data_IF_535163844403
#
_entry.id   IF_535163844403
#
_cell.length_a   1.000
_cell.length_b   1.000
_cell.length_c   1.000
_cell.angle_alpha   90.00
_cell.angle_beta   90.00
_cell.angle_gamma   90.00
#
_symmetry.space_group_name_H-M   'P 1'
#
loop_
_entity.id
_entity.type
_entity.pdbx_description
1 polymer ?
#
# COMPACT_ATOMS: atom_id res chain seq x y z
N UNK A 1 -26.24 3.71 -32.15
CA UNK A 1 -25.35 2.30 -32.57
C UNK A 1 -26.62 2.09 -31.09
N UNK A 2 -27.59 1.20 -31.68
CA UNK A 2 -29.11 0.71 -31.05
C UNK A 2 -27.90 -0.40 -30.11
N UNK A 3 -28.45 -0.21 -28.69
CA UNK A 3 -28.82 -1.24 -28.37
C UNK A 3 -29.69 -2.46 -28.16
N UNK A 4 -29.18 -3.49 -28.65
CA UNK A 4 -29.67 -4.41 -29.43
C UNK A 4 -30.39 -5.18 -27.89
N UNK A 5 -31.35 -5.24 -27.21
CA UNK A 5 -31.47 -5.57 -25.75
C UNK A 5 -31.93 -7.47 -25.67
N UNK A 6 -31.80 -8.14 -26.85
CA UNK A 6 -31.60 -9.53 -26.79
C UNK A 6 -30.42 -9.76 -27.15
N UNK A 7 -29.56 -10.07 -25.90
CA UNK A 7 -28.32 -10.96 -26.15
C UNK A 7 -28.31 -12.23 -25.72
N UNK A 8 -28.09 -12.75 -26.69
CA UNK A 8 -27.87 -14.27 -26.44
C UNK A 8 -26.71 -15.04 -25.26
N UNK A 9 -26.84 -16.06 -24.53
CA UNK A 9 -26.38 -16.35 -23.73
C UNK A 9 -24.58 -16.71 -23.65
N UNK A 10 -24.67 -16.80 -25.16
CA UNK A 10 -23.05 -17.01 -25.59
C UNK A 10 -22.83 -18.60 -25.51
N UNK A 11 -21.33 -18.51 -26.03
CA UNK A 11 -21.22 -20.21 -26.35
C UNK A 11 -20.64 -21.70 -24.94
N UNK A 12 -21.11 -22.04 -24.34
CA UNK A 12 -21.41 -22.88 -23.32
C UNK A 12 -20.81 -23.97 -23.32
N UNK A 13 -19.64 -24.73 -22.63
CA UNK A 13 -19.02 -25.76 -22.11
C UNK A 13 -19.31 -26.14 -21.20
N UNK A 14 -19.84 -27.12 -20.79
CA UNK A 14 -20.07 -27.84 -19.70
C UNK A 14 -19.67 -29.81 -19.53
N UNK A 15 -18.58 -29.52 -18.50
CA UNK A 15 -18.12 -31.21 -18.60
C UNK A 15 -17.37 -31.57 -19.63
N UNK A 16 -16.55 -30.46 -20.27
CA UNK A 16 -16.17 -31.52 -21.68
C UNK A 16 -14.26 -30.70 -21.29
N UNK A 17 -14.29 -32.26 -21.10
CA UNK A 17 -12.83 -32.42 -20.86
C UNK A 17 -12.02 -32.68 -21.44
N UNK A 18 -12.61 -33.13 -23.16
CA UNK A 18 -11.35 -33.32 -23.99
C UNK A 18 -10.62 -32.35 -24.72
N UNK A 19 -9.61 -32.51 -25.06
CA UNK A 19 -8.63 -30.97 -26.12
C UNK A 19 -9.28 -30.83 -27.26
N UNK A 20 -9.99 -31.34 -27.45
CA UNK A 20 -11.12 -31.64 -28.96
C UNK A 20 -11.68 -30.58 -29.29
N UNK A 21 -12.21 -30.41 -28.14
CA UNK A 21 -13.12 -29.07 -28.26
C UNK A 21 -12.32 -27.70 -28.40
N UNK A 22 -12.27 -27.07 -29.62
CA UNK A 22 -11.81 -25.79 -29.88
C UNK A 22 -12.65 -25.14 -30.93
N UNK A 23 -12.29 -23.42 -30.32
CA UNK A 23 -13.21 -22.24 -31.04
C UNK A 23 -11.87 -21.52 -31.56
N UNK A 24 -11.80 -21.52 -32.93
CA UNK A 24 -10.77 -20.74 -33.42
C UNK A 24 -11.41 -19.90 -34.74
N UNK A 25 -10.58 -18.74 -34.83
CA UNK A 25 -11.21 -17.52 -35.86
C UNK A 25 -12.21 -16.59 -35.92
N UNK A 26 -13.13 -17.47 -34.83
CA UNK A 26 -14.50 -16.54 -34.40
C UNK A 26 -14.66 -15.09 -34.28
N UNK A 27 -15.67 -14.73 -34.32
CA UNK A 27 -16.78 -13.34 -33.59
C UNK A 27 -17.52 -13.68 -32.83
N UNK A 28 -17.13 -13.09 -31.71
CA UNK A 28 -18.35 -13.82 -30.68
C UNK A 28 -18.53 -12.19 -29.57
N UNK A 29 -19.72 -11.74 -30.29
CA UNK A 29 -20.19 -10.45 -29.87
C UNK A 29 -21.71 -10.53 -29.81
N UNK A 30 -21.83 -9.63 -28.80
CA UNK A 30 -23.26 -9.16 -28.49
C UNK A 30 -24.12 -10.29 -27.65
N UNK A 31 -23.35 -10.94 -26.91
CA UNK A 31 -23.55 -12.03 -25.81
C UNK A 31 -23.67 -11.40 -24.15
N UNK A 32 -24.31 -12.16 -23.71
CA UNK A 32 -24.30 -11.67 -21.95
C UNK A 32 -22.79 -12.63 -21.48
N UNK A 33 -22.41 -13.44 -21.99
CA UNK A 33 -21.14 -13.72 -22.20
C UNK A 33 -20.77 -14.61 -22.59
N UNK A 34 -19.63 -13.53 -23.70
CA UNK A 34 -19.41 -14.41 -25.23
C UNK A 34 -18.62 -16.12 -25.01
N UNK A 35 -17.77 -16.38 -23.79
CA UNK A 35 -17.91 -18.05 -24.14
C UNK A 35 -17.66 -18.47 -22.04
N UNK A 36 -18.53 -19.27 -21.97
CA UNK A 36 -18.39 -19.98 -20.56
C UNK A 36 -18.13 -21.03 -20.59
N UNK A 37 -17.41 -21.55 -19.21
CA UNK A 37 -17.13 -23.24 -19.18
C UNK A 37 -16.97 -23.25 -17.73
N UNK A 38 -17.41 -24.38 -17.60
CA UNK A 38 -18.02 -25.03 -16.23
C UNK A 38 -17.08 -26.99 -16.24
N UNK A 39 -16.00 -26.86 -15.49
CA UNK A 39 -15.22 -28.28 -15.28
C UNK A 39 -15.03 -28.77 -16.66
N UNK A 40 -14.87 -27.80 -17.74
CA UNK A 40 -14.10 -27.81 -18.91
C UNK A 40 -12.72 -27.30 -19.34
N UNK A 41 -12.42 -27.83 -20.11
CA UNK A 41 -10.55 -27.27 -20.87
C UNK A 41 -10.52 -27.37 -22.36
N UNK A 42 -11.55 -26.19 -23.07
CA UNK A 42 -10.87 -26.48 -24.59
C UNK A 42 -9.90 -25.57 -24.81
N UNK A 43 -9.25 -25.69 -26.33
CA UNK A 43 -8.50 -24.43 -26.56
C UNK A 43 -9.49 -23.48 -27.39
N UNK A 44 -9.17 -22.29 -26.99
CA UNK A 44 -10.06 -20.93 -27.59
C UNK A 44 -8.64 -20.05 -28.26
N UNK A 45 -8.71 -20.45 -29.61
CA UNK A 45 -7.27 -19.61 -30.05
C UNK A 45 -7.73 -18.49 -31.40
N UNK A 46 -6.90 -17.61 -31.22
CA UNK A 46 -7.79 -16.48 -32.87
C UNK A 46 -8.71 -15.99 -32.80
N UNK A 47 -9.16 -15.61 -31.55
CA UNK A 47 -10.91 -15.30 -31.71
C UNK A 47 -10.70 -14.07 -31.36
N UNK A 48 -11.69 -13.22 -32.00
CA UNK A 48 -12.11 -11.61 -31.52
C UNK A 48 -13.99 -11.97 -30.67
N UNK A 49 -13.44 -11.80 -29.37
CA UNK A 49 -14.42 -12.04 -28.64
C UNK A 49 -14.40 -10.25 -27.41
N UNK A 50 -15.79 -10.07 -28.20
CA UNK A 50 -15.75 -8.45 -27.73
C UNK A 50 -17.16 -7.49 -28.31
N UNK A 51 -17.30 -6.77 -27.14
CA UNK A 51 -18.73 -6.24 -27.24
C UNK A 51 -19.87 -7.10 -26.61
N UNK A 52 -19.37 -8.26 -26.01
CA UNK A 52 -20.10 -8.63 -24.50
C UNK A 52 -20.13 -8.16 -23.38
N UNK A 53 -21.65 -8.68 -22.32
CA UNK A 53 -20.94 -8.11 -20.74
C UNK A 53 -20.02 -8.59 -20.29
N UNK A 54 -19.89 -9.87 -20.31
CA UNK A 54 -18.26 -10.11 -20.06
C UNK A 54 -18.06 -11.13 -21.08
N UNK A 55 -16.55 -11.42 -21.15
CA UNK A 55 -15.92 -11.57 -22.70
C UNK A 55 -15.82 -13.33 -22.32
N UNK A 56 -15.09 -13.66 -21.54
CA UNK A 56 -15.00 -15.11 -20.91
C UNK A 56 -15.04 -15.47 -19.59
N UNK A 57 -15.88 -16.59 -19.42
CA UNK A 57 -16.06 -16.38 -17.61
C UNK A 57 -15.83 -18.55 -17.63
N UNK A 58 -14.93 -18.58 -16.70
CA UNK A 58 -13.96 -19.64 -16.61
C UNK A 58 -14.40 -20.10 -14.74
N UNK A 59 -14.83 -21.25 -14.58
CA UNK A 59 -15.64 -21.53 -13.07
C UNK A 59 -15.10 -23.48 -12.70
N UNK A 60 -15.48 -23.34 -11.67
CA UNK A 60 -15.45 -24.84 -11.30
C UNK A 60 -13.75 -25.67 -11.19
N UNK A 61 -13.44 -26.62 -10.01
CA UNK A 61 -12.25 -27.18 -10.66
C UNK A 61 -12.38 -27.64 -11.55
N UNK A 62 -10.70 -28.01 -12.20
CA UNK A 62 -10.56 -28.80 -13.57
C UNK A 62 -10.95 -28.09 -14.49
N UNK A 63 -11.60 -26.71 -14.58
CA UNK A 63 -11.61 -26.06 -15.49
C UNK A 63 -10.13 -25.30 -16.26
N UNK A 64 -9.50 -25.55 -17.18
CA UNK A 64 -7.89 -25.49 -17.38
C UNK A 64 -8.01 -24.83 -18.93
N UNK A 65 -8.36 -24.50 -19.80
CA UNK A 65 -8.42 -24.35 -21.19
C UNK A 65 -7.22 -23.50 -21.31
N UNK A 66 -6.86 -23.49 -22.96
CA UNK A 66 -5.92 -22.80 -23.34
C UNK A 66 -6.22 -22.13 -23.98
N UNK A 67 -5.92 -20.74 -23.67
CA UNK A 67 -6.71 -18.98 -24.35
C UNK A 67 -5.34 -18.24 -25.00
N UNK A 68 -5.54 -18.73 -26.19
CA UNK A 68 -4.02 -17.47 -27.25
C UNK A 68 -4.49 -16.83 -28.01
N UNK A 69 -4.01 -16.17 -28.45
CA UNK A 69 -3.93 -15.13 -29.23
C UNK A 69 -5.23 -14.40 -29.80
N UNK A 70 -6.05 -14.37 -28.68
CA UNK A 70 -7.51 -14.07 -28.53
C UNK A 70 -7.61 -12.00 -28.71
N UNK A 71 -8.23 -11.28 -29.17
CA UNK A 71 -8.79 -10.65 -29.34
C UNK A 71 -10.04 -9.58 -28.39
N UNK A 72 -9.65 -9.93 -27.17
CA UNK A 72 -10.86 -9.89 -25.72
C UNK A 72 -11.16 -8.37 -25.38
N UNK A 73 -11.98 -7.66 -26.20
CA UNK A 73 -12.08 -6.42 -25.66
C UNK A 73 -13.35 -5.90 -25.81
N UNK A 74 -13.61 -4.32 -25.73
CA UNK A 74 -14.73 -3.59 -25.42
C UNK A 74 -15.91 -4.61 -24.66
N UNK A 75 -16.17 -5.18 -24.43
CA UNK A 75 -16.85 -5.23 -23.53
C UNK A 75 -17.28 -5.08 -22.28
N UNK A 76 -18.56 -4.94 -22.05
CA UNK A 76 -19.29 -3.59 -21.19
C UNK A 76 -18.12 -3.56 -19.99
N UNK A 77 -18.68 -4.94 -18.79
CA UNK A 77 -17.83 -4.94 -18.03
C UNK A 77 -16.54 -5.57 -17.89
N UNK A 78 -16.34 -7.09 -17.91
CA UNK A 78 -14.85 -8.08 -17.57
C UNK A 78 -14.60 -8.48 -19.21
N UNK A 79 -12.95 -8.73 -19.45
CA UNK A 79 -12.34 -9.20 -19.72
C UNK A 79 -12.49 -11.02 -20.09
N UNK A 80 -11.65 -10.99 -18.75
CA UNK A 80 -11.76 -12.96 -18.66
C UNK A 80 -12.42 -12.69 -17.05
N UNK A 81 -13.25 -13.56 -16.83
CA UNK A 81 -13.61 -14.13 -15.25
C UNK A 81 -13.29 -15.32 -14.96
N UNK A 82 -12.48 -15.33 -13.62
CA UNK A 82 -11.94 -16.86 -13.64
C UNK A 82 -12.03 -16.88 -12.16
N UNK A 83 -13.11 -18.37 -12.07
CA UNK A 83 -13.57 -18.39 -10.09
C UNK A 83 -13.20 -19.68 -9.95
N UNK A 84 -13.44 -20.10 -8.51
CA UNK A 84 -13.52 -21.27 -7.98
C UNK A 84 -13.32 -22.55 -8.30
N UNK A 85 -11.71 -22.41 -8.60
CA UNK A 85 -10.72 -23.67 -8.57
C UNK A 85 -9.86 -23.14 -9.92
N UNK A 86 -10.40 -22.78 -10.91
CA UNK A 86 -9.52 -22.33 -12.52
C UNK A 86 -8.60 -22.66 -12.68
N UNK A 87 -8.00 -22.95 -13.82
CA UNK A 87 -6.46 -22.62 -13.53
C UNK A 87 -6.42 -22.60 -15.17
N UNK A 88 -6.73 -21.69 -15.67
CA UNK A 88 -6.60 -21.33 -17.33
C UNK A 88 -5.31 -21.05 -17.51
N UNK A 89 -4.74 -21.11 -19.14
CA UNK A 89 -3.27 -20.65 -19.05
C UNK A 89 -4.19 -19.30 -20.45
N UNK A 90 -3.32 -18.19 -19.87
CA UNK A 90 -3.70 -17.09 -20.91
C UNK A 90 -2.38 -16.28 -21.85
N UNK A 91 -2.41 -16.45 -22.58
CA UNK A 91 -1.13 -16.44 -23.61
C UNK A 91 -1.49 -15.53 -24.75
N UNK A 92 -0.57 -14.69 -24.69
CA UNK A 92 -0.58 -13.85 -26.16
C UNK A 92 -1.82 -12.89 -26.14
N UNK A 93 -2.43 -13.03 -25.75
CA UNK A 93 -3.71 -12.30 -25.59
C UNK A 93 -3.57 -10.94 -25.61
N UNK A 94 -4.98 -10.35 -26.93
CA UNK A 94 -4.96 -8.62 -26.14
C UNK A 94 -6.49 -8.57 -25.63
N UNK A 95 -6.20 -8.00 -23.93
CA UNK A 95 -7.19 -8.08 -23.42
C UNK A 95 -7.55 -6.38 -22.82
N UNK A 96 -7.91 -5.79 -23.93
CA UNK A 96 -8.18 -4.60 -23.70
C UNK A 96 -9.29 -3.52 -23.93
N UNK A 97 -9.35 -2.25 -23.24
CA UNK A 97 -10.89 -1.34 -23.63
C UNK A 97 -12.14 -2.36 -23.03
N UNK A 98 -11.99 -2.76 -22.05
CA UNK A 98 -13.16 -3.38 -21.49
C UNK A 98 -13.50 -2.71 -20.57
N UNK A 99 -14.85 -2.69 -20.35
CA UNK A 99 -15.36 -1.19 -19.05
C UNK A 99 -14.61 -1.16 -18.00
N UNK A 100 -14.66 -2.15 -17.11
CA UNK A 100 -14.10 -2.77 -15.90
C UNK A 100 -12.86 -3.05 -15.77
N UNK A 101 -12.62 -4.37 -15.33
CA UNK A 101 -11.23 -5.03 -15.54
C UNK A 101 -11.55 -5.47 -16.81
N UNK A 102 -9.59 -6.14 -16.73
CA UNK A 102 -9.39 -7.05 -17.81
C UNK A 102 -9.77 -8.15 -17.77
N UNK A 103 -8.95 -8.71 -16.32
CA UNK A 103 -8.85 -9.96 -15.68
C UNK A 103 -9.64 -10.06 -14.18
N UNK A 104 -10.13 -11.24 -13.86
CA UNK A 104 -10.35 -10.99 -12.80
C UNK A 104 -10.43 -12.56 -12.34
N UNK A 105 -9.54 -12.83 -11.21
CA UNK A 105 -8.73 -14.09 -10.53
C UNK A 105 -9.21 -13.96 -9.15
N UNK A 106 -10.74 -15.04 -9.06
CA UNK A 106 -10.76 -15.30 -7.40
C UNK A 106 -11.09 -16.72 -7.41
N UNK A 107 -10.45 -17.42 -6.36
CA UNK A 107 -10.43 -18.78 -5.59
C UNK A 107 -9.50 -19.36 -7.02
N UNK A 108 -8.45 -19.34 -7.78
CA UNK A 108 -8.08 -20.01 -8.77
C UNK A 108 -6.82 -19.62 -8.85
N UNK A 109 -5.49 -20.13 -9.77
CA UNK A 109 -4.33 -20.16 -9.84
C UNK A 109 -3.67 -19.76 -11.20
N UNK A 110 -4.68 -19.14 -12.03
CA UNK A 110 -4.45 -19.20 -13.75
C UNK A 110 -2.90 -18.87 -13.39
N UNK A 111 -2.74 -19.42 -15.19
CA UNK A 111 -0.91 -18.27 -15.61
C UNK A 111 -0.93 -17.76 -16.64
N UNK A 112 -0.94 -16.46 -16.86
CA UNK A 112 -1.26 -15.21 -17.35
C UNK A 112 0.47 -14.96 -18.09
N UNK A 113 0.60 -15.24 -19.28
CA UNK A 113 2.12 -14.71 -19.70
C UNK A 113 1.74 -14.31 -20.86
N UNK A 114 2.72 -13.38 -21.62
CA UNK A 114 3.18 -12.55 -23.08
C UNK A 114 1.44 -12.12 -24.02
N UNK A 115 0.97 -11.35 -22.19
CA UNK A 115 -0.49 -10.78 -22.76
C UNK A 115 0.03 -9.27 -22.82
N UNK A 116 -1.05 -8.29 -23.90
CA UNK A 116 -0.94 -7.06 -23.39
C UNK A 116 -2.60 -6.69 -23.02
N UNK A 117 -2.05 -6.18 -21.24
CA UNK A 117 -3.52 -5.95 -20.71
C UNK A 117 -4.07 -4.56 -20.66
N UNK A 118 -4.49 -3.43 -21.59
CA UNK A 118 -4.44 -1.88 -21.40
C UNK A 118 -6.02 -1.49 -21.04
N UNK A 119 -5.85 -0.20 -21.05
CA UNK A 119 -6.95 0.90 -21.00
C UNK A 119 -8.19 -0.23 -20.36
N UNK A 120 -8.44 -0.83 -19.62
CA UNK A 120 -9.62 -1.26 -18.99
C UNK A 120 -9.95 -0.20 -17.94
N UNK A 121 -11.27 -0.73 -18.19
CA UNK A 121 -12.04 0.54 -16.99
C UNK A 121 -11.80 1.07 -16.13
N UNK A 122 -11.42 -0.35 -14.76
CA UNK A 122 -11.03 -0.04 -12.90
C UNK A 122 -9.34 -0.87 -13.27
N UNK A 123 -9.28 -1.88 -13.05
CA UNK A 123 -8.08 -2.47 -13.40
C UNK A 123 -7.49 -3.17 -14.18
N UNK A 124 -6.25 -3.48 -14.40
CA UNK A 124 -6.22 -4.80 -15.94
C UNK A 124 -5.54 -6.14 -15.17
N UNK A 125 -5.51 -6.23 -13.89
CA UNK A 125 -5.40 -7.47 -13.15
C UNK A 125 -6.29 -7.53 -11.39
N UNK A 126 -7.56 -8.23 -11.40
CA UNK A 126 -8.15 -7.78 -10.05
C UNK A 126 -7.88 -9.49 -9.72
N UNK A 127 -7.27 -9.56 -8.40
CA UNK A 127 -6.78 -10.92 -7.54
C UNK A 127 -7.69 -10.96 -6.19
N UNK A 128 -8.01 -12.14 -5.89
CA UNK A 128 -8.74 -12.36 -4.86
C UNK A 128 -8.84 -14.07 -4.08
N UNK A 129 -8.10 -14.13 -2.83
CA UNK A 129 -7.85 -14.93 -2.52
C UNK A 129 -7.23 -16.39 -3.59
N UNK A 130 -6.50 -15.74 -4.42
CA UNK A 130 -5.68 -16.43 -5.31
C UNK A 130 -4.67 -16.55 -5.77
N UNK A 131 -3.97 -17.57 -6.56
CA UNK A 131 -2.29 -17.26 -6.79
C UNK A 131 -1.85 -17.32 -7.92
N UNK A 132 -2.02 -16.39 -9.04
CA UNK A 132 -1.97 -15.96 -10.46
C UNK A 132 -0.36 -15.95 -10.39
N UNK A 133 0.24 -16.83 -11.44
CA UNK A 133 1.74 -16.60 -12.07
C UNK A 133 1.38 -15.71 -13.58
N UNK A 134 1.52 -14.43 -12.92
CA UNK A 134 1.46 -13.15 -13.89
C UNK A 134 2.76 -12.57 -14.13
N UNK A 135 3.87 -13.17 -15.84
CA UNK A 135 4.97 -13.12 -15.98
C UNK A 135 5.10 -12.57 -17.70
N UNK A 136 5.70 -11.97 -17.67
CA UNK A 136 6.00 -11.30 -19.35
C UNK A 136 5.21 -11.15 -20.02
N UNK A 137 4.35 -9.91 -18.73
CA UNK A 137 3.31 -9.26 -20.17
C UNK A 137 3.23 -8.13 -20.26
N UNK A 138 2.59 -7.12 -20.95
CA UNK A 138 2.62 -5.95 -21.14
C UNK A 138 1.22 -5.29 -20.57
N UNK A 139 1.51 -5.08 -19.32
CA UNK A 139 0.18 -4.50 -18.01
C UNK A 139 0.33 -3.05 -18.11
N UNK A 140 -0.51 -2.60 -18.44
CA UNK A 140 -0.46 -0.71 -18.11
C UNK A 140 -1.30 0.14 -18.95
N UNK A 141 -1.82 1.15 -18.44
CA UNK A 141 -2.55 2.54 -19.15
C UNK A 141 -4.05 1.89 -18.39
N UNK A 142 -4.06 1.22 -17.39
CA UNK A 142 -5.44 0.88 -17.18
C UNK A 142 -6.20 1.50 -15.70
N UNK A 143 -7.14 1.71 -15.42
CA UNK A 143 -7.97 2.91 -14.84
C UNK A 143 -7.27 3.11 -13.97
N UNK A 144 -7.08 2.47 -13.09
CA UNK A 144 -7.01 2.49 -11.23
C UNK A 144 -5.56 1.46 -10.73
N UNK A 145 -5.65 0.22 -11.32
CA UNK A 145 -4.40 0.02 -10.72
C UNK A 145 -4.09 -1.44 -12.04
N UNK A 146 -2.53 -1.49 -11.98
CA UNK A 146 -2.32 -2.39 -13.20
C UNK A 146 -2.75 -4.19 -12.81
N UNK A 147 -2.16 -4.06 -11.32
CA UNK A 147 -2.81 -4.95 -10.70
C UNK A 147 -2.99 -4.93 -9.50
N UNK A 148 -3.90 -5.23 -9.06
CA UNK A 148 -4.48 -5.18 -7.34
C UNK A 148 -4.86 -6.43 -6.95
N UNK A 149 -4.08 -6.96 -5.69
CA UNK A 149 -4.63 -7.93 -4.85
C UNK A 149 -5.24 -7.31 -3.73
N UNK A 150 -6.32 -7.81 -3.86
CA UNK A 150 -7.69 -7.67 -2.71
C UNK A 150 -7.48 -8.41 -1.55
N UNK A 151 -6.77 -9.29 -1.17
CA UNK A 151 -6.39 -10.02 -0.22
C UNK A 151 -5.25 -10.08 0.75
N UNK A 152 -5.49 -9.04 1.74
CA UNK A 152 -4.31 -8.65 2.59
C UNK A 152 -4.24 -9.38 3.56
N UNK A 153 -5.18 -10.89 3.70
CA UNK A 153 -4.26 -12.07 4.48
C UNK A 153 -3.84 -13.42 3.51
N UNK A 154 -4.32 -12.70 2.00
CA UNK A 154 -3.66 -14.41 1.14
C UNK A 154 -2.31 -13.94 1.23
N UNK A 155 -2.21 -15.42 -0.39
CA UNK A 155 -0.73 -15.56 -0.54
C UNK A 155 -0.32 -14.35 -1.49
N UNK A 156 0.91 -13.83 -1.47
CA UNK A 156 1.93 -13.48 -2.92
C UNK A 156 1.58 -13.81 -3.87
N UNK A 157 1.27 -12.59 -4.89
CA UNK A 157 1.10 -12.74 -6.31
C UNK A 157 2.21 -12.54 -6.82
N UNK A 158 2.63 -13.49 -7.57
CA UNK A 158 4.09 -13.88 -8.57
C UNK A 158 3.85 -12.72 -9.90
N UNK A 159 4.11 -11.55 -9.98
CA UNK A 159 4.18 -10.27 -11.11
C UNK A 159 5.26 -10.28 -11.48
N UNK A 160 7.07 -10.87 -11.20
CA UNK A 160 7.93 -10.47 -11.92
C UNK A 160 7.79 -10.40 -13.81
N UNK A 161 8.88 -9.61 -14.05
CA UNK A 161 9.26 -9.35 -15.10
C UNK A 161 7.82 -9.20 -16.67
N UNK A 162 7.29 -8.49 -15.43
CA UNK A 162 6.42 -7.55 -16.23
C UNK A 162 6.86 -6.47 -16.86
N UNK A 163 6.58 -5.58 -18.47
CA UNK A 163 6.10 -4.47 -18.47
C UNK A 163 4.80 -3.62 -17.88
N UNK A 164 5.41 -2.83 -17.31
CA UNK A 164 4.12 -1.67 -16.20
C UNK A 164 3.83 -0.28 -17.31
N UNK A 165 4.76 0.03 -18.35
CA UNK A 165 3.93 1.19 -19.32
C UNK A 165 5.50 1.90 -18.70
N UNK A 166 6.39 1.99 -17.53
CA UNK A 166 7.57 2.76 -17.25
C UNK A 166 8.31 2.02 -16.44
N UNK A 167 9.67 2.73 -16.66
CA UNK A 167 10.92 2.03 -16.11
C UNK A 167 11.04 2.76 -15.11
N UNK A 168 10.03 3.96 -14.50
CA UNK A 168 10.38 4.72 -13.01
C UNK A 168 9.55 4.11 -12.31
N UNK A 169 9.85 3.48 -10.95
CA UNK A 169 9.87 2.67 -9.75
C UNK A 169 8.41 3.25 -9.44
N UNK A 170 8.76 4.78 -9.25
CA UNK A 170 7.29 5.53 -8.65
C UNK A 170 6.12 5.09 -9.45
N UNK A 171 6.17 4.90 -10.47
CA UNK A 171 5.12 4.82 -11.44
C UNK A 171 4.65 3.66 -11.54
N UNK A 172 5.51 2.37 -11.37
CA UNK A 172 5.38 1.14 -11.29
C UNK A 172 4.64 1.07 -10.06
N UNK A 173 5.30 1.38 -8.81
CA UNK A 173 4.47 1.46 -7.65
C UNK A 173 3.00 1.64 -7.64
N UNK A 174 3.42 2.77 -8.23
CA UNK A 174 2.08 3.78 -7.91
C UNK A 174 0.62 2.75 -8.49
N UNK A 175 1.05 2.04 -9.77
CA UNK A 175 0.25 0.84 -10.17
C UNK A 175 -0.45 -0.29 -9.79
N UNK A 176 0.44 -0.42 -8.71
CA UNK A 176 0.44 -1.95 -7.83
C UNK A 176 -0.13 -1.69 -6.41
N UNK A 177 -1.46 -2.37 -6.17
CA UNK A 177 -2.03 -2.44 -5.41
C UNK A 177 -2.24 -4.15 -4.46
N UNK A 178 -1.81 -3.72 -2.93
CA UNK A 178 -1.84 -5.22 -2.49
C UNK A 178 -0.56 -6.57 -2.35
N UNK A 179 -0.61 -7.32 -2.01
CA UNK A 179 0.75 -8.14 -1.93
C UNK A 179 0.76 -9.15 -2.97
N UNK A 180 1.50 -8.00 -3.87
CA UNK A 180 1.96 -8.20 -5.18
C UNK A 180 3.78 -8.52 -4.90
N UNK A 181 4.34 -9.36 -5.42
CA UNK A 181 5.89 -9.55 -5.47
C UNK A 181 6.31 -8.97 -7.35
N UNK A 182 7.34 -8.04 -7.29
CA UNK A 182 7.40 -7.67 -8.49
C UNK A 182 9.22 -6.91 -8.73
N UNK A 183 9.85 -7.62 -8.09
CA UNK A 183 10.88 -7.25 -7.53
C UNK A 183 11.66 -6.91 -8.79
N UNK A 184 11.46 -7.41 -10.04
CA UNK A 184 11.45 -7.11 -11.44
C UNK A 184 10.66 -6.71 -12.07
N UNK A 185 11.27 -5.80 -12.78
CA UNK A 185 10.19 -5.44 -14.39
C UNK A 185 10.72 -5.45 -15.55
N UNK A 186 10.28 -5.50 -16.88
CA UNK A 186 10.93 -4.89 -18.38
C UNK A 186 11.38 -3.76 -18.52
N UNK A 187 12.82 -3.39 -19.00
CA UNK A 187 12.72 -1.54 -19.34
C UNK A 187 12.33 -1.53 -20.27
N UNK A 188 11.43 -2.42 -21.75
CA UNK A 188 10.75 -1.87 -22.52
C UNK A 188 9.75 -3.37 -22.41
N UNK A 189 8.45 -3.22 -23.68
CA UNK A 189 7.22 -3.66 -23.60
C UNK A 189 7.94 -4.91 -24.04
N UNK A 190 7.49 -5.95 -23.56
CA UNK A 190 7.40 -7.80 -23.76
C UNK A 190 7.62 -7.85 -25.53
N UNK A 191 7.95 -8.61 -26.13
CA UNK A 191 9.19 -9.33 -25.68
C UNK A 191 10.93 -8.60 -25.96
N UNK A 192 11.05 -7.35 -26.57
CA UNK A 192 12.33 -6.84 -26.59
C UNK A 192 12.60 -6.03 -24.96
N UNK A 193 11.57 -6.45 -23.76
CA UNK A 193 12.59 -5.60 -22.63
C UNK A 193 12.98 -6.60 -22.21
N UNK A 194 14.09 -6.38 -21.56
CA UNK A 194 14.84 -7.17 -20.61
C UNK A 194 14.70 -6.85 -18.85
N UNK A 195 14.50 -7.85 -18.17
CA UNK A 195 14.55 -7.69 -16.70
C UNK A 195 15.37 -6.92 -16.07
N UNK A 196 14.85 -5.90 -15.37
CA UNK A 196 15.78 -4.98 -14.38
C UNK A 196 15.73 -5.27 -12.62
N UNK A 197 16.09 -4.87 -12.04
CA UNK A 197 15.84 -5.62 -9.98
C UNK A 197 15.34 -3.97 -9.92
N UNK A 198 14.21 -3.61 -9.25
CA UNK A 198 13.69 -2.63 -8.77
C UNK A 198 14.29 -2.61 -7.63
N UNK A 199 14.93 -1.11 -6.43
CA UNK A 199 15.19 -1.28 -5.55
C UNK A 199 14.17 -1.23 -4.33
N UNK A 200 13.67 -2.81 -4.44
CA UNK A 200 13.10 -3.30 -3.23
C UNK A 200 13.52 -3.61 -2.36
N UNK A 201 13.65 -3.14 -0.76
CA UNK A 201 14.38 -4.11 0.22
C UNK A 201 13.68 -5.43 0.68
N UNK A 202 14.28 -6.09 1.17
CA UNK A 202 14.38 -7.13 1.81
C UNK A 202 14.59 -6.94 3.37
N UNK A 203 14.05 -7.20 3.85
CA UNK A 203 14.49 -7.87 6.00
C UNK A 203 15.40 -8.78 5.77
N UNK A 204 15.92 -8.99 6.67
CA UNK A 204 15.98 -7.89 8.48
C UNK A 204 16.75 -6.73 7.60
N UNK A 205 16.34 -5.48 8.23
CA UNK A 205 16.58 -4.50 7.78
C UNK A 205 17.95 -3.26 8.84
N UNK A 206 19.23 -3.22 8.09
CA UNK A 206 19.73 -2.08 8.92
C UNK A 206 20.92 -1.70 7.86
N UNK A 207 22.04 -1.09 8.56
CA UNK A 207 22.63 -0.31 7.40
C UNK A 207 22.30 1.46 6.71
N UNK A 208 23.30 1.62 5.43
CA UNK A 208 22.56 2.69 4.89
C UNK A 208 22.01 2.29 3.80
N UNK A 209 20.66 2.85 3.81
CA UNK A 209 20.31 3.29 2.20
C UNK A 209 20.94 4.89 1.78
N UNK A 210 21.24 4.64 0.34
CA UNK A 210 21.92 5.65 -0.26
C UNK A 210 21.51 5.44 -1.83
N UNK A 211 20.11 4.88 -2.16
CA UNK A 211 19.73 5.14 -3.19
C UNK A 211 17.99 5.05 -3.08
N UNK A 212 17.09 5.56 -3.40
CA UNK A 212 15.75 5.61 -3.48
C UNK A 212 15.07 3.57 -3.45
N UNK A 213 14.71 3.83 -2.68
CA UNK A 213 14.34 2.57 -2.08
C UNK A 213 12.43 2.20 -1.41
N UNK A 214 11.98 1.12 -1.40
CA UNK A 214 10.71 0.97 -1.57
C UNK A 214 10.14 -0.29 -0.31
N UNK A 215 9.90 -0.09 0.59
CA UNK A 215 9.37 -1.23 1.26
C UNK A 215 7.77 -1.94 0.86
N UNK A 216 7.61 -2.86 0.49
CA UNK A 216 6.02 -3.34 0.02
C UNK A 216 5.29 -4.58 0.88
N UNK A 217 4.04 -4.40 0.60
CA UNK A 217 3.51 -5.18 1.54
C UNK A 217 3.77 -6.82 1.24
N UNK A 218 4.06 -6.66 0.36
CA UNK A 218 4.36 -8.34 -0.55
C UNK A 218 5.27 -8.62 0.41
N UNK A 219 6.39 -7.79 1.23
CA UNK A 219 7.70 -8.36 1.96
C UNK A 219 7.58 -7.93 3.55
N UNK A 220 6.04 -7.52 4.18
CA UNK A 220 5.54 -7.42 5.32
C UNK A 220 5.36 -8.54 6.28
N UNK A 221 5.87 -8.70 7.55
CA UNK A 221 6.55 -7.76 8.33
C UNK A 221 8.51 -7.16 7.43
N UNK A 222 8.58 -6.02 7.79
CA UNK A 222 10.06 -6.08 8.01
C UNK A 222 10.59 -6.05 9.35
N UNK A 223 11.86 -6.77 9.92
CA UNK A 223 12.32 -6.65 10.53
C UNK A 223 13.32 -5.37 10.77
N UNK A 224 12.93 -4.66 11.66
CA UNK A 224 14.33 -3.78 12.21
C UNK A 224 15.28 -4.47 13.00
N UNK A 225 16.55 -4.34 12.93
CA UNK A 225 17.44 -5.45 13.46
C UNK A 225 18.95 -4.52 13.95
N UNK A 226 18.82 -3.11 13.24
CA UNK A 226 19.79 -2.03 13.63
C UNK A 226 19.83 -0.43 13.30
N UNK A 227 20.12 -0.18 13.49
CA UNK A 227 20.12 1.23 12.84
C UNK A 227 20.14 1.13 11.04
N UNK A 228 18.89 1.69 10.47
CA UNK A 228 18.46 1.75 9.20
C UNK A 228 18.81 3.41 9.09
N UNK A 229 20.15 3.90 8.01
CA UNK A 229 19.92 4.86 7.69
C UNK A 229 19.88 5.68 6.78
N UNK A 230 18.89 6.57 6.29
CA UNK A 230 18.33 7.11 5.45
C UNK A 230 19.65 8.54 4.94
N UNK A 231 20.48 8.65 3.91
CA UNK A 231 21.35 9.43 3.40
C UNK A 231 21.63 9.59 2.08
N UNK A 232 22.03 10.86 1.91
CA UNK A 232 22.79 11.05 0.62
C UNK A 232 21.80 11.84 -0.89
N UNK A 233 20.40 12.31 -0.06
CA UNK A 233 19.81 12.93 -0.51
C UNK A 233 18.57 12.32 -1.07
N UNK A 234 18.34 10.49 -0.88
CA UNK A 234 17.40 9.46 -1.35
C UNK A 234 16.26 9.63 -0.01
N UNK A 235 15.25 9.01 -0.90
CA UNK A 235 13.82 9.16 -0.06
C UNK A 235 13.51 6.95 -0.06
N UNK A 236 13.07 6.86 1.17
CA UNK A 236 13.13 5.53 1.59
C UNK A 236 11.26 5.73 1.25
N UNK A 237 10.84 4.93 0.29
CA UNK A 237 9.05 5.24 0.44
C UNK A 237 8.53 3.79 0.99
N UNK A 238 7.59 3.64 1.96
CA UNK A 238 6.77 2.95 2.73
C UNK A 238 5.50 2.57 2.02
N UNK A 239 4.79 1.39 1.46
CA UNK A 239 3.89 1.78 0.69
C UNK A 239 2.34 0.93 1.91
N UNK A 240 1.45 1.59 1.49
CA UNK A 240 0.21 1.45 2.72
C UNK A 240 0.25 0.09 2.79
N UNK A 241 -0.42 -0.29 4.34
CA UNK A 241 -0.26 -1.83 4.85
C UNK A 241 0.89 -2.39 5.34
N UNK A 242 2.28 -1.66 5.29
CA UNK A 242 3.73 -2.20 5.45
C UNK A 242 3.55 -2.54 7.56
N UNK A 243 3.80 -3.38 7.66
CA UNK A 243 4.44 -3.61 9.29
C UNK A 243 5.87 -3.50 9.37
N UNK A 244 6.38 -2.76 10.26
CA UNK A 244 7.93 -2.94 10.62
C UNK A 244 8.08 -3.05 11.85
N UNK A 245 8.94 -4.28 12.19
CA UNK A 245 8.99 -4.44 13.61
C UNK A 245 10.65 -4.43 14.02
N UNK A 246 10.75 -3.83 14.87
CA UNK A 246 11.89 -3.36 15.78
C UNK A 246 12.41 -4.43 16.38
N UNK A 247 13.35 -5.28 16.88
CA UNK A 247 14.02 -5.43 17.43
C UNK A 247 14.67 -4.94 18.71
N UNK A 248 14.97 -5.52 19.88
CA UNK A 248 15.18 -4.72 20.94
C UNK A 248 16.50 -4.04 20.85
N UNK A 249 16.59 -2.94 21.59
CA UNK A 249 18.10 -2.49 21.88
C UNK A 249 18.07 -1.10 21.20
N UNK A 250 19.38 -0.49 20.46
CA UNK A 250 19.37 0.90 20.09
C UNK A 250 19.61 0.81 18.81
N UNK A 251 17.98 0.47 18.28
CA UNK A 251 17.66 0.28 16.79
C UNK A 251 16.40 1.94 16.60
N UNK A 252 16.65 1.83 15.56
CA UNK A 252 15.72 2.91 14.63
C UNK A 252 15.56 2.96 13.41
N UNK A 253 14.86 4.08 12.73
CA UNK A 253 15.02 4.37 11.30
C UNK A 253 15.81 5.79 11.50
N UNK A 254 16.64 6.25 11.12
CA UNK A 254 17.39 7.30 10.78
C UNK A 254 17.50 8.20 9.82
N UNK A 255 17.04 9.28 9.53
CA UNK A 255 17.02 10.50 8.02
C UNK A 255 18.17 11.45 9.07
N UNK A 256 19.11 11.65 8.21
CA UNK A 256 20.10 12.34 8.16
C UNK A 256 20.24 13.39 6.95
N UNK A 257 20.97 13.08 5.36
CA UNK A 257 20.51 14.06 4.05
C UNK A 257 19.22 13.15 3.47
N UNK A 258 18.20 13.12 4.01
CA UNK A 258 17.22 12.18 2.96
C UNK A 258 15.78 12.41 3.54
N UNK A 259 14.81 11.30 2.97
CA UNK A 259 13.19 11.65 3.62
C UNK A 259 12.72 10.45 3.84
N UNK A 260 11.27 10.24 4.32
CA UNK A 260 10.73 8.92 4.28
C UNK A 260 9.39 9.55 3.59
N UNK A 261 8.90 8.36 2.95
CA UNK A 261 7.22 8.72 2.42
C UNK A 261 6.41 7.95 2.96
N UNK A 262 5.76 7.31 4.20
CA UNK A 262 5.12 6.35 4.40
C UNK A 262 3.36 7.17 4.95
N UNK A 263 2.53 7.22 3.47
CA UNK A 263 1.59 7.37 3.83
C UNK A 263 0.50 6.64 3.43
N UNK A 264 0.38 5.60 4.42
CA UNK A 264 -1.30 4.83 4.51
C UNK A 264 -2.21 5.66 4.06
N UNK A 265 -3.14 4.00 4.44
CA UNK A 265 -4.68 5.19 4.08
C UNK A 265 -5.58 4.10 5.64
N UNK A 266 -6.79 4.40 5.60
CA UNK A 266 -7.57 4.23 6.78
C UNK A 266 -7.88 2.50 6.79
N UNK A 267 -7.65 1.92 5.72
CA UNK A 267 -7.99 0.94 5.58
C UNK A 267 -6.28 0.39 5.62
N UNK A 268 -5.46 0.56 4.85
CA UNK A 268 -4.22 0.42 4.79
C UNK A 268 -2.87 0.91 5.25
N UNK A 269 -3.39 0.83 7.25
CA UNK A 269 -2.50 1.54 8.28
C UNK A 269 -1.30 1.01 8.00
N UNK A 270 0.38 1.56 8.10
CA UNK A 270 1.65 1.39 8.08
C UNK A 270 1.72 1.25 9.79
N UNK A 271 2.40 0.28 9.76
CA UNK A 271 2.50 -0.06 11.40
C UNK A 271 4.24 -0.40 11.64
N UNK A 272 4.79 0.81 12.69
CA UNK A 272 5.63 0.99 13.46
C UNK A 272 5.76 -0.12 14.66
N UNK A 273 6.11 -1.16 15.47
CA UNK A 273 6.19 -1.51 16.35
C UNK A 273 7.15 -2.75 17.56
N UNK A 274 6.95 -3.21 18.44
CA UNK A 274 8.05 -4.38 18.60
C UNK A 274 7.79 -5.40 17.74
N UNK A 275 9.12 -5.89 17.82
CA UNK A 275 8.98 -7.18 17.36
C UNK A 275 8.91 -9.02 18.26
N UNK A 276 8.60 -8.28 19.56
CA UNK A 276 8.12 -9.02 20.50
C UNK A 276 7.06 -9.94 20.66
N UNK A 277 7.18 -11.03 20.90
CA UNK A 277 6.00 -11.60 21.28
C UNK A 277 4.71 -10.91 22.13
N UNK A 278 5.33 -10.67 23.46
CA UNK A 278 4.09 -9.65 24.16
C UNK A 278 4.75 -8.32 23.79
N UNK A 279 4.71 -7.49 23.25
CA UNK A 279 5.41 -5.82 22.99
C UNK A 279 4.82 -5.22 24.56
N UNK A 280 5.52 -4.38 24.50
CA UNK A 280 6.05 -3.47 25.88
C UNK A 280 6.62 -2.35 25.34
N UNK A 281 6.42 -1.07 26.32
CA UNK A 281 6.66 0.17 26.12
C UNK A 281 8.34 0.28 26.14
N UNK A 282 9.03 0.54 25.75
CA UNK A 282 10.42 0.54 25.55
C UNK A 282 10.79 0.01 25.48
N UNK A 283 10.78 -1.35 24.28
CA UNK A 283 11.23 -2.79 23.90
C UNK A 283 11.95 -2.03 22.75
N UNK A 284 12.33 -0.95 21.94
CA UNK A 284 12.72 -0.55 21.12
C UNK A 284 13.30 0.69 21.62
N UNK A 285 14.54 1.34 21.35
CA UNK A 285 14.91 2.82 21.26
C UNK A 285 14.08 3.75 20.87
N UNK A 286 13.99 4.28 19.59
CA UNK A 286 13.19 4.87 18.65
C UNK A 286 13.02 4.70 17.41
N UNK A 287 11.33 4.96 16.75
CA UNK A 287 11.12 4.25 15.36
C UNK A 287 11.70 5.69 14.32
N UNK A 288 11.65 6.79 14.52
CA UNK A 288 11.79 7.67 13.87
C UNK A 288 13.11 8.37 14.22
N UNK A 289 14.17 8.86 13.79
CA UNK A 289 15.44 9.93 14.20
C UNK A 289 15.33 11.14 12.88
N UNK A 290 15.48 12.34 12.87
CA UNK A 290 15.58 12.84 12.61
C UNK A 290 16.76 13.81 12.72
N UNK A 291 17.96 13.11 12.29
CA UNK A 291 19.46 13.90 12.78
C UNK A 291 20.20 14.59 12.55
N UNK A 292 19.90 15.50 11.01
CA UNK A 292 20.38 16.48 10.02
C UNK A 292 19.63 17.34 9.25
N UNK A 293 20.16 18.03 8.56
CA UNK A 293 19.37 19.30 7.99
C UNK A 293 18.45 17.95 6.48
N UNK A 294 17.35 18.44 5.64
CA UNK A 294 17.62 18.00 5.03
C UNK A 294 16.52 19.04 3.97
N UNK A 295 16.16 19.30 2.59
CA UNK A 295 15.67 19.90 2.03
C UNK A 295 14.31 18.72 1.09
N UNK A 296 14.77 17.58 1.42
CA UNK A 296 13.20 16.69 1.25
C UNK A 296 12.81 16.84 2.64
N UNK A 297 11.25 16.51 1.70
CA UNK A 297 10.10 16.41 2.61
C UNK A 297 9.75 14.90 3.24
N UNK A 298 9.47 14.73 4.51
CA UNK A 298 9.03 13.61 5.37
C UNK A 298 7.62 13.59 5.31
N UNK A 299 7.14 12.37 5.04
CA UNK A 299 5.45 12.23 5.57
C UNK A 299 5.17 11.06 6.46
N UNK A 300 4.46 11.28 7.21
CA UNK A 300 3.60 10.48 7.99
C UNK A 300 2.31 10.18 7.84
N UNK A 301 1.37 9.42 7.42
CA UNK A 301 -0.09 9.79 7.16
C UNK A 301 -0.30 8.37 7.27
N UNK A 302 -1.51 7.99 8.28
CA UNK A 302 -2.29 7.00 8.71
C UNK A 302 -1.51 5.90 9.13
N UNK A 303 -0.24 6.31 9.85
CA UNK A 303 0.81 4.97 10.33
C UNK A 303 0.38 5.00 12.08
N UNK A 304 0.91 3.94 12.58
CA UNK A 304 0.71 3.72 13.86
C UNK A 304 2.09 3.53 14.40
N UNK A 305 2.48 3.96 15.83
CA UNK A 305 3.82 3.79 16.46
C UNK A 305 3.63 3.91 18.09
N UNK A 306 3.84 2.48 18.04
CA UNK A 306 3.83 2.00 19.25
C UNK A 306 4.83 1.65 20.29
N UNK A 307 5.20 0.93 21.29
CA UNK A 307 6.23 0.42 22.34
C UNK A 307 7.49 0.78 22.13
N UNK A 308 7.59 1.68 21.42
CA UNK A 308 9.37 2.53 21.30
C UNK A 308 9.64 2.64 22.96
N UNK A 309 10.82 3.58 22.86
CA UNK A 309 11.12 4.65 23.92
C UNK A 309 10.48 5.71 23.38
N UNK A 310 11.07 5.97 22.61
CA UNK A 310 10.48 7.58 21.90
C UNK A 310 10.28 7.35 20.46
N UNK A 311 8.91 7.39 20.19
CA UNK A 311 8.54 7.06 18.47
C UNK A 311 9.31 7.98 18.06
N UNK A 312 9.36 9.72 17.80
CA UNK A 312 10.24 10.38 16.93
C UNK A 312 10.61 11.14 17.87
N UNK A 313 11.87 11.27 17.19
CA UNK A 313 12.93 12.46 17.89
C UNK A 313 13.67 13.06 16.86
N UNK A 314 12.90 14.32 16.87
CA UNK A 314 13.01 15.20 15.69
C UNK A 314 14.23 16.63 16.27
N UNK A 315 15.51 16.42 15.96
CA UNK A 315 16.54 17.23 16.00
C UNK A 315 17.19 18.32 14.95
N UNK A 316 16.51 17.68 13.52
CA UNK A 316 16.21 18.97 12.23
C UNK A 316 14.59 18.39 11.50
N UNK A 317 14.74 19.26 10.43
CA UNK A 317 13.90 18.91 9.50
C UNK A 317 12.48 19.59 10.27
N UNK A 318 11.12 19.50 9.11
CA UNK A 318 10.00 19.45 8.96
C UNK A 318 9.12 18.45 9.17
N UNK A 319 9.11 17.27 9.41
CA UNK A 319 8.50 16.12 8.37
C UNK A 319 6.77 16.25 9.08
N UNK A 320 6.03 15.99 8.22
CA UNK A 320 4.51 16.16 7.94
C UNK A 320 3.58 14.98 8.76
N UNK A 321 3.63 14.73 10.31
CA UNK A 321 3.05 13.65 10.69
C UNK A 321 1.27 13.86 10.96
N UNK A 322 0.70 13.62 10.16
CA UNK A 322 -1.05 13.75 10.31
C UNK A 322 -1.49 12.33 10.30
N UNK A 323 -2.72 12.22 10.63
CA UNK A 323 -3.67 11.57 10.67
C UNK A 323 -2.86 10.06 11.10
N UNK A 324 -2.12 10.16 12.37
CA UNK A 324 -1.33 8.96 12.88
C UNK A 324 -1.75 8.69 14.59
N UNK A 325 -1.18 7.64 14.51
CA UNK A 325 -1.36 7.27 16.08
C UNK A 325 -0.23 7.04 16.76
N UNK A 326 0.41 7.80 17.67
CA UNK A 326 1.37 7.60 18.75
C UNK A 326 1.36 7.45 20.05
N UNK A 327 1.50 6.10 20.69
CA UNK A 327 0.82 5.79 21.68
C UNK A 327 2.09 4.13 22.71
N UNK A 328 1.72 3.97 23.81
CA UNK A 328 2.45 3.23 24.54
C UNK A 328 4.12 3.20 24.42
N UNK A 329 4.29 4.77 24.09
CA UNK A 329 5.71 4.75 24.39
C UNK A 329 6.45 4.91 25.82
N UNK A 330 7.97 4.64 26.39
CA UNK A 330 8.09 4.76 27.40
C UNK A 330 8.56 5.83 27.72
N UNK A 331 9.23 6.83 26.69
CA UNK A 331 9.89 7.77 27.05
C UNK A 331 9.16 9.46 26.68
N UNK A 332 8.73 8.94 25.60
CA UNK A 332 7.84 10.17 24.86
C UNK A 332 7.33 9.57 23.26
N UNK A 333 6.06 10.35 23.22
CA UNK A 333 5.74 10.55 21.94
C UNK A 333 6.65 10.87 20.88
N UNK A 334 6.50 12.15 20.96
CA UNK A 334 7.38 13.19 20.36
C UNK A 334 8.25 13.44 20.65
N UNK A 335 10.02 14.11 20.67
CA UNK A 335 10.46 14.86 21.01
C UNK A 335 11.15 15.45 19.94
N UNK A 336 11.15 16.80 20.16
CA UNK A 336 11.70 17.92 19.22
C UNK A 336 13.06 18.88 19.32
N UNK A 337 13.73 18.98 19.11
CA UNK A 337 14.72 19.92 19.27
C UNK A 337 15.09 20.91 18.68
N UNK A 338 16.90 22.03 18.64
CA UNK A 338 17.23 23.26 18.04
C UNK A 338 16.08 23.76 17.63
N UNK A 339 15.95 24.07 15.93
CA UNK A 339 15.36 24.71 14.95
C UNK A 339 14.06 24.17 14.55
N UNK A 340 13.93 22.81 14.85
CA UNK A 340 12.90 22.06 13.97
C UNK A 340 11.41 22.74 13.90
N UNK A 341 10.46 22.03 12.76
CA UNK A 341 9.26 22.90 13.02
C UNK A 341 8.58 21.32 12.12
N UNK A 342 8.13 20.55 13.28
CA UNK A 342 7.02 19.29 12.43
C UNK A 342 5.77 20.05 12.18
N UNK A 343 4.98 19.45 11.31
CA UNK A 343 3.45 19.23 11.68
C UNK A 343 2.73 18.27 12.01
N UNK A 344 1.71 18.64 13.11
CA UNK A 344 1.73 17.55 14.00
C UNK A 344 -0.32 17.88 13.96
N UNK A 345 -0.56 17.07 12.74
CA UNK A 345 -2.23 17.80 12.80
C UNK A 345 -3.04 15.89 12.92
N UNK A 346 -4.09 16.40 13.62
CA UNK A 346 -5.48 15.01 13.40
C UNK A 346 -4.83 13.82 13.76
N UNK A 347 -3.94 13.83 14.40
CA UNK A 347 -3.54 12.63 15.40
C UNK A 347 -4.09 12.23 16.66
N UNK A 348 -4.18 11.14 16.78
CA UNK A 348 -3.78 10.78 18.52
C UNK A 348 -3.08 10.00 19.00
N UNK A 349 -2.35 10.84 20.21
CA UNK A 349 -0.93 10.76 21.04
C UNK A 349 -2.07 10.93 22.33
N UNK A 350 -1.54 9.42 22.52
CA UNK A 350 -1.88 8.96 23.90
C UNK A 350 -0.92 7.34 24.68
N UNK A 351 -0.96 7.46 26.18
CA UNK A 351 -0.36 6.16 26.72
C UNK A 351 0.91 6.43 26.27
N UNK A 352 1.90 7.73 26.23
CA UNK A 352 3.29 7.93 26.06
C UNK A 352 3.70 8.29 27.70
N UNK A 353 4.43 7.63 28.37
CA UNK A 353 4.95 8.08 29.75
C UNK A 353 6.56 8.24 29.86
N UNK A 354 6.66 8.80 31.10
CA UNK A 354 8.57 9.26 30.82
C UNK A 354 8.42 10.74 31.02
N UNK A 355 8.05 11.23 30.07
CA UNK A 355 8.38 12.97 29.73
C UNK A 355 6.85 13.35 28.93
N UNK A 356 5.95 12.08 28.26
CA UNK A 356 4.60 12.40 28.29
C UNK A 356 4.27 12.31 26.44
N UNK A 357 3.46 13.34 26.11
CA UNK A 357 3.33 12.95 24.87
C UNK A 357 3.79 13.96 23.89
N UNK A 358 4.41 15.24 23.92
CA UNK A 358 5.31 16.24 23.39
C UNK A 358 6.38 16.77 24.05
N UNK A 359 7.53 16.28 23.88
CA UNK A 359 8.88 17.52 24.33
C UNK A 359 8.88 18.09 23.31
N UNK A 360 9.44 19.55 23.18
CA UNK A 360 9.94 20.44 22.66
C UNK A 360 10.91 20.92 23.55
N UNK A 361 11.95 21.33 22.56
CA UNK A 361 13.79 21.95 23.33
C UNK A 361 14.35 22.81 22.27
N UNK A 362 15.11 23.82 22.47
CA UNK A 362 15.82 24.79 21.92
C UNK A 362 14.66 25.79 21.20
N UNK A 363 15.34 25.72 19.88
CA UNK A 363 14.21 26.81 19.29
C UNK A 363 13.14 26.50 18.56
N UNK A 364 12.84 24.95 19.24
CA UNK A 364 11.97 24.46 18.14
C UNK A 364 10.28 25.01 18.33
N UNK A 365 9.85 25.21 16.84
CA UNK A 365 8.42 25.52 16.91
C UNK A 365 7.40 24.64 15.56
N UNK A 366 7.31 23.51 16.67
CA UNK A 366 6.03 22.69 16.17
C UNK A 366 4.80 23.23 15.95
N UNK A 367 3.90 22.81 14.85
CA UNK A 367 2.44 23.43 14.35
C UNK A 367 1.40 22.31 15.13
N UNK A 368 1.05 22.40 15.98
CA UNK A 368 0.10 21.32 16.86
C UNK A 368 -1.12 22.08 16.99
N UNK A 369 -2.31 21.27 15.93
CA UNK A 369 -3.52 21.77 15.74
C UNK A 369 -4.37 20.28 15.56
N UNK A 370 -5.42 20.48 15.95
CA UNK A 370 -6.13 19.27 15.76
C UNK A 370 -6.08 17.98 15.87
N UNK A 371 -5.19 17.95 16.85
CA UNK A 371 -4.96 16.68 17.52
C UNK A 371 -6.22 16.16 18.83
N UNK A 372 -6.09 14.92 19.03
CA UNK A 372 -6.41 14.18 20.42
C UNK A 372 -4.95 13.69 21.35
N UNK A 373 -4.71 14.45 22.59
CA UNK A 373 -3.77 14.49 23.59
C UNK A 373 -4.07 13.80 24.42
N UNK A 374 -4.20 12.69 24.72
CA UNK A 374 -4.89 12.17 26.24
C UNK A 374 -3.67 10.90 27.10
N UNK A 375 -4.30 10.53 27.86
CA UNK A 375 -3.61 9.62 28.89
C UNK A 375 -2.02 9.63 29.04
N UNK A 376 -1.62 11.20 28.41
CA UNK A 376 -0.29 10.97 28.52
C UNK A 376 0.46 11.52 29.88
N UNK A 377 1.38 10.82 30.47
CA UNK A 377 1.84 11.13 31.71
C UNK A 377 3.50 11.53 31.68
N UNK A 378 3.48 12.46 32.46
CA UNK A 378 3.30 13.59 33.32
C UNK A 378 2.54 14.73 32.41
N UNK A 379 3.03 14.90 31.73
CA UNK A 379 2.26 15.88 30.58
C UNK A 379 1.46 15.42 29.28
N UNK A 380 0.81 16.31 28.48
CA UNK A 380 0.75 16.22 27.34
C UNK A 380 1.86 17.06 26.54
N UNK A 381 2.10 18.36 26.83
CA UNK A 381 3.01 19.12 26.44
C UNK A 381 4.06 19.35 27.59
N UNK A 382 5.55 19.33 26.80
CA UNK A 382 6.62 19.84 27.53
C UNK A 382 7.04 20.58 26.92
N UNK A 383 7.61 21.83 27.21
CA UNK A 383 8.48 22.96 26.77
C UNK A 383 9.46 23.68 27.51
N UNK A 384 10.29 23.36 26.86
CA UNK A 384 11.91 23.89 27.70
C UNK A 384 12.04 25.04 26.13
N UNK A 385 11.88 24.87 25.28
CA UNK A 385 12.11 26.04 23.98
C UNK A 385 12.04 27.64 24.48
N UNK A 386 12.78 28.26 23.79
CA UNK A 386 13.03 29.68 24.24
C UNK A 386 11.79 30.28 23.58
N UNK A 387 11.32 29.49 22.31
CA UNK A 387 10.16 30.02 21.52
C UNK A 387 8.88 29.80 22.41
N UNK A 388 7.64 30.42 22.10
CA UNK A 388 6.13 29.81 22.34
C UNK A 388 5.52 28.97 21.69
N UNK A 389 5.46 27.80 21.90
CA UNK A 389 4.74 26.64 21.43
C UNK A 389 3.40 26.92 20.76
N UNK A 390 3.04 27.15 19.86
CA UNK A 390 1.74 27.42 19.28
C UNK A 390 0.76 25.61 19.63
N UNK A 391 0.28 25.18 20.45
CA UNK A 391 -1.06 24.36 20.35
C UNK A 391 -1.96 24.32 20.54
N UNK A 392 -3.10 25.42 19.98
CA UNK A 392 -3.94 25.64 19.75
C UNK A 392 -5.02 24.70 19.30
N UNK A 393 -6.34 24.88 19.59
CA UNK A 393 -7.07 23.75 18.77
C UNK A 393 -7.15 22.38 18.51
N UNK A 394 -6.33 21.98 19.75
CA UNK A 394 -6.46 20.55 20.28
C UNK A 394 -7.52 20.10 21.01
N UNK A 395 -7.69 18.62 21.37
CA UNK A 395 -8.69 17.94 22.75
C UNK A 395 -7.86 17.32 23.29
N UNK A 396 -7.63 17.89 24.43
CA UNK A 396 -6.93 17.75 25.50
C UNK A 396 -7.57 16.29 26.89
N UNK A 397 -8.72 15.59 26.17
CA UNK A 397 -9.31 15.01 27.28
C UNK A 397 -10.51 15.36 27.71
N UNK A 398 -10.30 17.20 27.85
CA UNK A 398 -11.67 17.52 28.74
C UNK A 398 -11.73 19.44 28.48
N UNK A 399 -12.98 19.97 28.43
CA UNK A 399 -13.32 21.17 28.06
C UNK A 399 -13.84 21.78 29.51
N UNK A 400 -12.70 23.11 30.11
CA UNK A 400 -11.64 23.03 30.04
C UNK A 400 -10.39 22.23 30.55
N UNK A 401 -9.64 21.93 29.57
CA UNK A 401 -8.26 20.93 30.03
C UNK A 401 -7.96 21.48 31.47
N UNK A 402 -7.15 19.91 32.02
CA UNK A 402 -6.33 20.03 33.09
C UNK A 402 -4.84 21.26 33.14
N UNK A 403 -4.83 22.55 33.80
CA UNK A 403 -3.95 23.06 33.47
C UNK A 403 -2.58 22.17 33.49
N UNK A 404 -2.49 21.44 34.14
CA UNK A 404 -1.34 20.28 34.63
C UNK A 404 -0.88 19.60 33.79
N UNK A 405 -1.49 19.46 32.93
CA UNK A 405 -1.23 18.48 31.19
C UNK A 405 -0.29 19.52 31.00
N UNK A 406 0.35 20.65 31.17
CA UNK A 406 1.41 21.56 30.61
C UNK A 406 2.03 22.21 31.27
N UNK A 407 3.61 22.06 30.69
CA UNK A 407 4.32 22.32 31.50
C UNK A 407 5.60 23.45 30.81
N UNK A 408 5.68 24.58 31.12
CA UNK A 408 6.54 25.67 30.05
C UNK A 408 5.67 26.33 28.93
N UNK A 409 6.37 27.23 27.98
CA UNK A 409 5.57 27.96 27.62
C UNK A 409 4.78 27.63 26.37
N UNK A 410 4.08 27.44 26.33
CA UNK A 410 2.59 26.68 25.80
C UNK A 410 1.50 27.40 25.78
N UNK A 411 1.29 28.02 23.94
CA UNK A 411 -0.26 28.11 24.30
C UNK A 411 -1.05 27.23 23.66
N UNK A 412 -2.00 27.12 24.40
CA UNK A 412 -3.17 25.79 24.42
C UNK A 412 -4.25 26.42 23.81
N UNK A 413 -4.70 28.09 23.87
CA UNK A 413 -5.89 28.50 24.02
C UNK A 413 -6.00 29.10 22.52
N UNK A 414 -7.26 28.90 21.85
CA UNK A 414 -8.30 28.02 22.38
C UNK A 414 -8.07 26.52 22.04
N UNK A 415 -9.11 25.77 23.01
CA UNK A 415 -8.50 24.06 22.89
C UNK A 415 -9.86 23.75 22.12
N UNK A 416 -10.01 23.01 22.10
CA UNK A 416 -11.73 22.05 21.74
C UNK A 416 -12.60 21.62 22.49
N UNK A 417 -13.56 22.15 22.24
CA UNK A 417 -14.66 22.06 23.26
C UNK A 417 -15.33 20.67 23.00
N UNK A 418 -14.90 20.04 22.06
CA UNK A 418 -15.72 18.62 21.51
C UNK A 418 -14.23 17.52 21.39
N UNK A 419 -14.57 16.44 21.26
CA UNK A 419 -13.42 15.26 20.38
C UNK A 419 -13.32 15.70 19.31
N UNK A 420 -11.81 15.71 18.85
CA UNK A 420 -11.55 16.02 16.97
C UNK A 420 -11.58 14.71 16.56
N UNK A 421 -13.06 14.56 15.77
CA UNK A 421 -13.78 13.63 15.05
C UNK A 421 -13.29 13.27 13.56
N UNK A 422 -12.07 13.71 13.39
CA UNK A 422 -10.95 13.62 12.01
C UNK A 422 -9.44 13.13 12.59
N UNK A 423 -9.71 12.95 13.97
CA UNK A 423 -8.11 12.57 14.38
C UNK A 423 -8.27 10.88 14.19
N UNK A 424 -7.48 10.86 13.62
CA UNK A 424 -6.95 9.06 13.40
C UNK A 424 -6.63 8.88 14.78
N UNK A 425 -7.41 7.82 14.98
CA UNK A 425 -7.02 6.42 16.51
C UNK A 425 -7.03 5.52 16.50
N UNK A 426 -6.47 4.99 15.43
CA UNK A 426 -5.78 3.12 14.79
C UNK A 426 -7.16 2.91 13.98
N UNK A 427 -6.84 1.43 13.86
CA UNK A 427 -7.56 0.34 13.44
C UNK A 427 -9.12 0.86 14.41
N UNK A 428 -9.90 0.77 13.53
CA UNK A 428 -11.29 0.70 14.24
C UNK A 428 -11.53 -0.68 14.01
N UNK A 429 -12.03 -1.00 15.41
CA UNK A 429 -12.41 -2.58 15.42
C UNK A 429 -13.82 -2.56 14.63
#
# INVERSE_FOLDING_TARGET
DGMDTNRWDGIVFQKTKEKDSLIEYAQIKGATTGVTLFSSSPKISNNDISKNDTGLSISDPFSAPEIKNNAISRNKDIGVLILAGANPVLENNKIAHNGKEGIVSESSSPIISHNTISNNGTYGIKVSLSSPKVIENNIHDNGKFEIYNSDPKGEVVNANNNWWGSRDISKIVSGISGKVDYRTSLDAPYPDGKPFELSILKGPLSGNITKDSYLTVANSPYIIEGKLVIDSGVTLTIEPGVTLKYNSGDISITVKNGAINAKGTKEEIITFTSNSSSPSAGDYSNAIRFEEKTTLSSFFKYCVFEYASTAFVIRYGTPDITYSLITNNSQSGINIMNDSAPKIFYNTISKNTGTGGIVAMGMSKPKINNNIIIDNSPFAIQSFSTIYIDARENWWGSSPPNESLFLGNINYKPWLNEIQKDAFSGRQK
#
